data_IF_867518529193
#
_entry.id   IF_867518529193
#
_cell.length_a   1.000
_cell.length_b   1.000
_cell.length_c   1.000
_cell.angle_alpha   90.00
_cell.angle_beta   90.00
_cell.angle_gamma   90.00
#
_symmetry.space_group_name_H-M   'P 1'
#
loop_
_entity.id
_entity.type
_entity.pdbx_description
1 polymer ?
#
# COMPACT_ATOMS: atom_id res chain seq x y z
N UNK A 1 -22.64 -25.64 -32.93
CA UNK A 1 -21.39 -25.94 -33.10
C UNK A 1 -20.76 -24.22 -32.69
N UNK A 2 -19.34 -24.43 -31.47
CA UNK A 2 -18.80 -23.03 -30.87
C UNK A 2 -19.76 -22.03 -30.58
N UNK A 3 -19.94 -21.63 -29.72
CA UNK A 3 -19.41 -20.80 -28.24
C UNK A 3 -18.11 -20.92 -28.74
N UNK A 4 -17.85 -19.37 -28.19
CA UNK A 4 -16.98 -18.76 -27.53
C UNK A 4 -16.88 -18.06 -26.95
N UNK A 5 -16.22 -17.58 -25.56
CA UNK A 5 -16.26 -17.04 -24.17
C UNK A 5 -15.25 -16.22 -24.21
N UNK A 6 -15.97 -14.60 -23.74
CA UNK A 6 -15.02 -13.60 -23.15
C UNK A 6 -14.82 -13.69 -22.41
N UNK A 7 -13.90 -14.34 -21.24
CA UNK A 7 -13.45 -14.32 -19.70
C UNK A 7 -12.21 -12.76 -19.85
N UNK A 8 -12.89 -11.99 -19.32
CA UNK A 8 -12.52 -11.04 -18.91
C UNK A 8 -11.45 -11.63 -17.50
N UNK A 9 -10.41 -11.49 -17.05
CA UNK A 9 -9.32 -11.88 -15.88
C UNK A 9 -9.00 -10.82 -14.93
N UNK A 10 -9.36 -9.66 -14.98
CA UNK A 10 -8.61 -8.79 -14.12
C UNK A 10 -8.22 -9.05 -12.78
N UNK A 11 -6.87 -9.24 -12.70
CA UNK A 11 -6.55 -10.01 -11.30
C UNK A 11 -6.28 -8.29 -10.16
N UNK A 12 -7.47 -8.34 -9.59
CA UNK A 12 -7.01 -7.12 -8.96
C UNK A 12 -5.99 -7.83 -7.31
N UNK A 13 -4.94 -6.97 -7.72
CA UNK A 13 -3.81 -7.54 -6.46
C UNK A 13 -4.40 -6.98 -5.37
N UNK A 14 -4.50 -7.64 -3.95
CA UNK A 14 -4.62 -7.36 -2.33
C UNK A 14 -3.17 -6.88 -2.55
N UNK A 15 -2.66 -5.68 -1.53
CA UNK A 15 -0.95 -5.24 -1.77
C UNK A 15 -1.04 -5.66 0.06
N UNK A 16 -0.23 -6.97 0.62
CA UNK A 16 0.36 -7.64 1.87
C UNK A 16 1.43 -7.01 2.20
N UNK A 17 1.65 -6.26 3.31
CA UNK A 17 2.48 -5.81 4.13
C UNK A 17 3.43 -6.73 4.87
N UNK A 18 4.96 -7.28 4.15
CA UNK A 18 5.49 -8.07 4.86
C UNK A 18 6.63 -7.16 5.72
N UNK A 19 6.98 -7.72 6.34
CA UNK A 19 8.66 -7.95 6.87
C UNK A 19 9.38 -9.42 6.67
N UNK A 20 10.51 -9.25 6.30
CA UNK A 20 11.25 -10.25 6.14
C UNK A 20 11.78 -11.56 7.24
N UNK A 21 11.65 -12.64 6.85
CA UNK A 21 12.19 -14.06 7.62
C UNK A 21 12.95 -14.90 6.78
N UNK A 22 13.71 -15.94 7.50
CA UNK A 22 14.79 -16.70 6.96
C UNK A 22 14.37 -18.09 6.48
N UNK A 23 15.10 -18.72 6.29
CA UNK A 23 15.09 -20.05 5.37
C UNK A 23 15.72 -21.53 6.44
N UNK A 24 15.26 -21.32 7.36
CA UNK A 24 15.89 -22.46 8.58
C UNK A 24 14.81 -23.52 8.92
N UNK A 25 13.66 -23.21 8.66
CA UNK A 25 12.67 -23.98 9.20
C UNK A 25 12.00 -25.19 8.83
N UNK A 26 12.52 -25.39 6.86
CA UNK A 26 11.79 -26.61 6.28
C UNK A 26 12.44 -28.08 6.64
N UNK A 27 13.61 -28.27 7.30
CA UNK A 27 14.51 -29.13 8.03
C UNK A 27 13.97 -29.71 9.19
N UNK A 28 13.53 -29.33 9.98
CA UNK A 28 12.99 -29.83 11.54
C UNK A 28 11.85 -30.07 11.18
N UNK A 29 10.80 -29.64 10.25
CA UNK A 29 9.39 -29.96 9.84
C UNK A 29 9.22 -31.41 9.58
N UNK A 30 10.57 -31.71 8.50
CA UNK A 30 10.29 -33.14 8.16
C UNK A 30 10.74 -34.09 9.30
N UNK A 31 11.52 -33.83 10.34
CA UNK A 31 11.98 -35.11 11.26
C UNK A 31 10.93 -35.07 12.30
N UNK A 32 10.27 -33.97 12.47
CA UNK A 32 9.01 -33.92 13.42
C UNK A 32 8.29 -34.86 12.69
N UNK A 33 7.33 -34.69 11.42
CA UNK A 33 6.34 -35.81 11.14
C UNK A 33 6.47 -37.40 11.30
N UNK A 34 8.33 -38.04 10.75
CA UNK A 34 8.75 -38.99 11.13
C UNK A 34 8.00 -39.65 12.69
N UNK A 35 8.65 -39.24 13.37
CA UNK A 35 8.66 -39.57 14.82
C UNK A 35 7.14 -39.39 15.30
N UNK A 36 6.09 -39.15 14.62
CA UNK A 36 4.42 -39.40 14.71
C UNK A 36 3.68 -40.58 14.55
N UNK A 37 4.72 -41.31 13.68
CA UNK A 37 4.07 -42.33 13.16
C UNK A 37 3.92 -43.75 13.69
N UNK A 38 4.91 -43.62 15.24
CA UNK A 38 5.02 -44.77 15.73
C UNK A 38 4.01 -45.45 16.80
N UNK A 39 3.05 -43.56 17.17
CA UNK A 39 2.79 -43.81 18.70
C UNK A 39 0.78 -44.48 18.27
N UNK A 40 0.48 -45.20 18.26
CA UNK A 40 -1.09 -45.76 18.65
C UNK A 40 -1.91 -44.70 19.26
N UNK A 41 -1.77 -43.54 19.16
CA UNK A 41 -3.37 -42.43 19.41
C UNK A 41 -3.91 -42.90 18.27
N UNK A 42 -5.02 -42.81 18.47
CA UNK A 42 -6.19 -42.95 17.83
C UNK A 42 -6.87 -42.11 16.96
N UNK A 43 -6.13 -40.79 16.08
CA UNK A 43 -6.46 -39.86 15.69
C UNK A 43 -8.06 -39.89 15.37
N UNK A 44 -9.39 -39.77 16.31
CA UNK A 44 -10.40 -39.14 15.77
C UNK A 44 -10.43 -38.20 14.98
N UNK A 45 -10.56 -38.97 13.45
CA UNK A 45 -10.67 -37.52 12.26
C UNK A 45 -12.10 -37.55 12.33
N UNK A 46 -12.63 -36.48 13.28
CA UNK A 46 -13.63 -35.81 13.04
C UNK A 46 -13.71 -35.49 11.14
N UNK A 47 -15.01 -36.57 11.03
CA UNK A 47 -15.13 -36.74 9.78
C UNK A 47 -15.72 -35.50 9.12
N UNK A 48 -14.72 -34.51 8.55
CA UNK A 48 -14.81 -33.80 7.46
C UNK A 48 -13.95 -33.07 6.56
N UNK A 49 -13.41 -32.99 5.59
CA UNK A 49 -12.40 -32.57 4.73
C UNK A 49 -12.56 -30.80 5.09
N UNK A 50 -11.97 -30.31 5.38
CA UNK A 50 -11.23 -28.99 5.68
C UNK A 50 -11.57 -28.06 4.84
N UNK A 51 -11.96 -28.29 3.77
CA UNK A 51 -12.31 -27.81 2.50
C UNK A 51 -13.53 -26.97 2.25
N UNK A 52 -14.06 -25.62 3.13
CA UNK A 52 -14.91 -24.84 3.31
C UNK A 52 -16.09 -24.87 3.92
N UNK A 53 -16.32 -25.29 5.00
CA UNK A 53 -16.96 -24.90 6.43
C UNK A 53 -16.53 -23.94 6.34
N UNK A 54 -17.50 -22.58 7.08
CA UNK A 54 -17.36 -21.35 7.51
C UNK A 54 -16.44 -21.39 8.94
N UNK A 55 -15.33 -21.03 8.79
CA UNK A 55 -14.59 -21.04 10.38
C UNK A 55 -14.83 -20.89 11.32
N UNK A 56 -15.86 -20.33 11.88
CA UNK A 56 -16.34 -19.88 12.79
C UNK A 56 -17.10 -21.36 13.25
N UNK A 57 -17.97 -21.85 12.43
CA UNK A 57 -18.59 -23.12 13.14
C UNK A 57 -17.76 -24.54 13.29
N UNK A 58 -16.14 -24.58 12.60
CA UNK A 58 -15.10 -25.29 13.51
C UNK A 58 -15.07 -24.69 14.86
N UNK A 59 -14.53 -22.99 14.74
CA UNK A 59 -14.36 -22.38 16.21
C UNK A 59 -15.25 -22.97 17.28
N UNK A 60 -16.78 -23.46 17.05
CA UNK A 60 -17.16 -23.70 17.74
C UNK A 60 -17.36 -25.11 18.37
N UNK A 61 -17.36 -25.80 17.23
CA UNK A 61 -17.18 -27.56 17.30
C UNK A 61 -15.96 -27.64 18.23
N UNK A 62 -14.90 -27.35 17.71
CA UNK A 62 -13.24 -27.97 18.82
C UNK A 62 -13.70 -27.01 19.64
N UNK A 63 -14.55 -26.01 20.57
CA UNK A 63 -14.56 -25.57 21.77
C UNK A 63 -15.39 -26.29 22.87
N UNK A 64 -16.83 -26.45 21.82
CA UNK A 64 -17.49 -27.55 22.33
C UNK A 64 -16.71 -29.28 22.96
N UNK A 65 -15.89 -29.87 21.45
CA UNK A 65 -15.33 -31.18 22.00
C UNK A 65 -14.57 -31.27 23.34
N UNK A 66 -13.68 -30.03 23.49
CA UNK A 66 -12.88 -30.34 24.66
C UNK A 66 -13.58 -29.62 25.84
N UNK A 67 -14.38 -28.71 26.00
CA UNK A 67 -15.70 -28.72 26.64
C UNK A 67 -16.15 -29.37 26.97
N UNK A 68 -16.59 -30.27 26.48
CA UNK A 68 -17.52 -31.72 26.83
C UNK A 68 -16.76 -32.67 26.89
N UNK A 69 -15.00 -32.68 26.87
CA UNK A 69 -14.32 -34.17 27.52
C UNK A 69 -14.22 -35.22 26.92
N UNK A 70 -14.53 -34.60 25.15
CA UNK A 70 -14.75 -35.72 23.87
C UNK A 70 -13.57 -35.64 23.36
N UNK A 71 -12.69 -34.51 23.75
CA UNK A 71 -11.04 -34.46 22.86
C UNK A 71 -10.46 -34.03 24.58
N UNK A 72 -9.29 -34.80 24.34
CA UNK A 72 -8.29 -34.95 25.39
C UNK A 72 -7.46 -33.72 24.86
N UNK A 73 -7.35 -33.48 23.24
CA UNK A 73 -6.02 -32.32 22.91
C UNK A 73 -6.85 -32.03 21.40
N UNK A 74 -6.48 -31.01 20.50
CA UNK A 74 -7.19 -30.50 19.30
C UNK A 74 -6.23 -29.66 18.40
N UNK A 75 -4.96 -30.26 17.47
CA UNK A 75 -4.29 -29.26 17.06
C UNK A 75 -5.28 -28.49 15.55
N UNK A 76 -5.82 -27.48 16.26
CA UNK A 76 -5.96 -26.11 15.68
C UNK A 76 -4.98 -25.14 15.59
N UNK A 77 -5.20 -24.23 14.63
CA UNK A 77 -4.33 -23.15 14.53
C UNK A 77 -5.26 -21.94 15.49
N UNK A 78 -5.02 -21.42 16.55
CA UNK A 78 -5.69 -20.80 17.66
C UNK A 78 -5.15 -19.13 18.04
N UNK A 79 -5.76 -18.03 18.23
CA UNK A 79 -5.56 -17.06 18.64
C UNK A 79 -5.41 -17.28 20.42
N UNK A 80 -4.48 -16.94 21.12
CA UNK A 80 -4.69 -16.06 22.48
C UNK A 80 -5.81 -15.33 22.37
N UNK A 81 -7.03 -15.41 23.03
CA UNK A 81 -7.34 -14.28 23.76
C UNK A 81 -8.30 -14.82 25.14
N UNK A 82 -8.11 -13.49 26.06
CA UNK A 82 -8.14 -14.02 27.44
C UNK A 82 -9.76 -13.94 27.73
N UNK A 83 -10.96 -14.45 26.99
CA UNK A 83 -11.69 -15.21 26.94
C UNK A 83 -12.45 -16.36 26.88
N UNK A 84 -10.82 -17.20 25.96
CA UNK A 84 -10.80 -18.47 25.72
C UNK A 84 -9.55 -19.05 26.37
N UNK A 85 -8.72 -18.57 27.16
CA UNK A 85 -8.05 -18.96 27.98
C UNK A 85 -8.73 -19.51 29.42
N UNK A 86 -9.83 -18.88 29.99
CA UNK A 86 -10.77 -18.93 31.03
C UNK A 86 -11.36 -20.49 30.89
N UNK A 87 -11.57 -20.76 29.23
CA UNK A 87 -12.44 -22.10 28.99
C UNK A 87 -11.15 -23.45 29.20
N UNK A 88 -9.99 -23.53 28.77
CA UNK A 88 -8.92 -24.70 28.59
C UNK A 88 -8.23 -24.12 28.37
N UNK A 89 -6.84 -24.73 28.82
CA UNK A 89 -5.35 -25.12 28.72
C UNK A 89 -5.18 -24.90 27.23
N UNK A 90 -4.28 -23.95 27.04
CA UNK A 90 -3.19 -23.96 25.30
C UNK A 90 -1.44 -25.03 25.61
N UNK A 91 -1.09 -25.37 24.65
CA UNK A 91 0.28 -25.85 24.70
C UNK A 91 0.90 -24.70 24.76
N UNK A 92 2.52 -24.55 24.87
CA UNK A 92 3.42 -23.21 24.39
C UNK A 92 2.55 -22.89 22.62
N UNK A 93 2.86 -22.02 22.92
CA UNK A 93 2.89 -21.07 21.33
C UNK A 93 3.82 -21.88 20.57
N UNK A 94 3.56 -22.14 19.27
CA UNK A 94 3.99 -22.85 17.69
C UNK A 94 4.41 -21.67 16.85
N UNK A 95 3.84 -21.07 16.48
CA UNK A 95 3.56 -20.20 15.78
C UNK A 95 2.94 -18.61 16.19
N UNK A 96 3.79 -17.00 15.14
CA UNK A 96 3.21 -16.43 16.03
C UNK A 96 3.20 -15.43 14.45
N UNK A 97 1.63 -15.47 14.43
CA UNK A 97 0.82 -14.58 13.58
C UNK A 97 0.57 -13.02 14.03
N UNK A 98 0.89 -12.26 12.72
CA UNK A 98 0.73 -10.60 12.69
C UNK A 98 -0.86 -10.15 12.36
N UNK A 99 -1.50 -9.89 12.80
CA UNK A 99 -2.73 -9.20 12.55
C UNK A 99 -2.15 -8.21 10.91
N UNK A 100 -3.09 -8.08 10.40
CA UNK A 100 -2.81 -7.22 9.29
C UNK A 100 -3.81 -6.86 8.92
N UNK A 101 -4.35 -5.65 8.48
CA UNK A 101 -5.91 -5.10 7.44
C UNK A 101 -5.61 -5.11 6.09
N UNK A 102 -6.21 -5.63 5.50
CA UNK A 102 -6.30 -5.69 3.64
C UNK A 102 -7.33 -4.65 3.19
N UNK A 103 -6.63 -3.46 2.36
CA UNK A 103 -7.42 -2.61 1.73
C UNK A 103 -7.77 -2.68 0.36
N UNK A 104 -8.13 -2.23 -0.22
CA UNK A 104 -8.41 -1.91 -1.70
C UNK A 104 -7.36 -1.03 -2.01
N UNK A 105 -6.62 -1.55 -3.17
CA UNK A 105 -5.05 -1.06 -3.93
C UNK A 105 -5.75 0.79 -4.20
N UNK A 106 -4.94 1.42 -3.51
CA UNK A 106 -5.37 2.65 -4.09
C UNK A 106 -5.27 3.21 -5.57
N UNK A 107 -5.95 4.08 -6.09
CA UNK A 107 -6.21 4.37 -7.40
C UNK A 107 -4.80 5.65 -7.44
N UNK A 108 -3.93 5.43 -9.05
CA UNK A 108 -3.11 5.84 -9.15
C UNK A 108 -4.02 7.50 -9.41
N UNK A 109 -2.96 8.47 -8.76
CA UNK A 109 -3.01 10.00 -9.34
C UNK A 109 -2.90 9.93 -10.81
N UNK A 110 -3.96 10.99 -11.26
CA UNK A 110 -4.05 11.07 -12.81
C UNK A 110 -3.16 11.22 -12.94
N UNK A 111 -2.49 11.26 -15.11
CA UNK A 111 -1.35 11.15 -15.29
C UNK A 111 -0.74 12.72 -15.59
N UNK A 112 -1.50 13.60 -16.06
CA UNK A 112 -1.42 15.20 -15.90
C UNK A 112 -0.51 15.88 -14.94
N UNK A 113 -0.97 14.97 -13.47
CA UNK A 113 -0.16 15.99 -12.64
C UNK A 113 0.96 15.71 -12.71
N UNK A 114 1.45 14.88 -12.85
CA UNK A 114 3.14 14.08 -13.29
C UNK A 114 3.98 14.95 -13.92
N UNK A 115 3.32 15.93 -15.16
CA UNK A 115 3.85 17.19 -15.53
C UNK A 115 4.60 17.87 -14.54
N UNK A 116 3.90 18.59 -13.91
CA UNK A 116 3.96 19.73 -13.26
C UNK A 116 4.89 19.38 -11.62
N UNK A 117 4.54 17.83 -11.09
CA UNK A 117 5.21 17.35 -9.81
C UNK A 117 6.59 17.52 -9.84
N UNK A 118 7.78 17.13 -11.06
CA UNK A 118 8.93 17.01 -11.63
C UNK A 118 10.05 18.12 -10.52
N UNK A 119 9.33 19.16 -10.41
CA UNK A 119 9.86 20.54 -9.76
C UNK A 119 9.10 20.99 -8.67
N UNK A 120 9.75 21.22 -7.78
CA UNK A 120 9.39 22.11 -6.59
C UNK A 120 8.87 23.90 -6.85
N UNK A 121 7.53 23.76 -6.34
CA UNK A 121 6.58 25.24 -6.85
C UNK A 121 7.47 26.30 -6.57
N UNK A 122 8.87 26.06 -5.77
CA UNK A 122 9.23 27.31 -5.13
C UNK A 122 10.34 27.63 -6.63
N UNK A 123 11.13 26.26 -7.51
CA UNK A 123 11.55 26.46 -8.66
C UNK A 123 11.16 26.96 -9.69
N UNK A 124 9.43 26.41 -9.69
CA UNK A 124 8.56 27.07 -10.54
C UNK A 124 8.79 28.77 -10.51
N UNK A 125 8.63 29.10 -9.38
CA UNK A 125 8.20 30.56 -9.18
C UNK A 125 9.53 31.18 -9.81
N UNK A 126 10.71 30.75 -9.04
CA UNK A 126 12.33 31.32 -9.55
C UNK A 126 12.05 31.33 -10.87
N UNK A 127 12.10 30.41 -11.19
CA UNK A 127 12.00 30.15 -13.13
C UNK A 127 11.18 30.91 -13.66
N UNK A 128 9.94 31.25 -13.46
CA UNK A 128 9.40 32.48 -13.88
C UNK A 128 9.43 33.65 -13.24
N UNK A 129 9.90 33.84 -12.31
CA UNK A 129 10.51 35.62 -12.25
C UNK A 129 11.97 36.17 -13.09
N UNK A 130 12.29 34.75 -13.09
CA UNK A 130 14.17 34.87 -14.02
C UNK A 130 13.38 34.82 -15.38
N UNK A 131 12.38 34.24 -15.79
CA UNK A 131 12.19 34.52 -16.89
C UNK A 131 11.74 35.88 -17.48
N UNK A 132 11.11 36.11 -16.61
CA UNK A 132 10.05 37.77 -16.48
C UNK A 132 11.33 38.68 -16.05
N UNK A 133 12.48 38.58 -15.42
CA UNK A 133 13.42 39.36 -15.15
C UNK A 133 14.15 40.00 -16.49
N UNK A 134 14.52 38.93 -16.67
CA UNK A 134 15.93 38.52 -17.82
C UNK A 134 15.35 39.82 -19.28
N UNK A 135 14.39 39.59 -19.37
CA UNK A 135 14.06 40.45 -21.03
C UNK A 135 14.17 41.29 -20.28
N UNK A 136 13.47 42.20 -19.28
CA UNK A 136 13.66 43.61 -18.61
C UNK A 136 15.10 44.08 -18.59
N UNK A 137 15.64 43.13 -18.13
CA UNK A 137 17.61 43.65 -17.73
C UNK A 137 18.34 43.77 -19.22
N UNK A 138 17.46 42.79 -20.12
CA UNK A 138 18.17 43.12 -21.77
C UNK A 138 17.51 43.90 -22.33
N UNK A 139 16.14 44.65 -21.88
CA UNK A 139 16.02 45.34 -22.68
C UNK A 139 16.28 47.30 -21.99
N UNK A 140 16.48 46.95 -20.94
CA UNK A 140 17.19 48.21 -20.15
C UNK A 140 18.60 48.41 -20.28
N UNK A 141 19.36 47.16 -20.28
CA UNK A 141 20.87 47.16 -21.03
C UNK A 141 20.87 47.77 -22.56
N UNK A 142 19.92 46.99 -23.65
CA UNK A 142 20.02 47.49 -24.84
C UNK A 142 19.24 48.58 -25.22
N UNK A 143 18.22 49.46 -24.49
CA UNK A 143 17.54 50.80 -24.92
C UNK A 143 16.69 50.55 -26.03
N UNK A 144 16.87 49.49 -26.94
CA UNK A 144 16.40 49.30 -28.25
C UNK A 144 15.50 48.11 -28.47
N UNK A 145 15.83 46.99 -27.96
CA UNK A 145 15.45 45.70 -28.41
C UNK A 145 13.91 45.61 -27.76
N UNK A 146 12.96 45.58 -29.21
CA UNK A 146 11.76 45.13 -29.06
C UNK A 146 11.68 43.19 -28.94
N UNK A 147 12.62 42.91 -29.07
CA UNK A 147 12.25 41.03 -29.18
C UNK A 147 13.23 40.12 -27.54
N UNK A 148 13.42 41.00 -27.09
CA UNK A 148 14.24 40.48 -25.70
C UNK A 148 13.43 39.55 -24.91
N UNK A 149 12.09 38.94 -24.82
CA UNK A 149 11.32 38.45 -24.70
C UNK A 149 11.15 37.32 -25.47
N UNK A 150 11.30 37.35 -26.99
CA UNK A 150 11.31 36.24 -27.81
C UNK A 150 12.38 35.51 -27.50
N UNK A 151 13.46 36.30 -27.67
CA UNK A 151 15.06 35.26 -27.54
C UNK A 151 15.39 34.87 -26.06
N UNK A 152 14.68 35.42 -24.95
CA UNK A 152 14.66 34.73 -23.93
C UNK A 152 13.61 33.50 -23.63
N UNK A 153 12.82 33.29 -24.26
CA UNK A 153 11.53 32.23 -24.35
C UNK A 153 12.58 31.24 -25.18
N UNK A 154 12.18 31.78 -26.48
CA UNK A 154 13.11 30.82 -27.49
C UNK A 154 13.94 29.66 -27.03
N UNK A 155 15.49 30.79 -26.55
CA UNK A 155 16.88 29.69 -25.75
C UNK A 155 15.90 29.06 -24.15
N UNK A 156 15.33 28.95 -23.43
CA UNK A 156 14.36 28.81 -22.94
C UNK A 156 13.92 27.52 -23.54
N UNK A 157 13.68 27.30 -24.64
CA UNK A 157 13.06 26.21 -25.52
C UNK A 157 13.72 25.69 -26.15
N UNK A 158 14.93 26.03 -26.35
CA UNK A 158 16.08 24.89 -26.65
C UNK A 158 15.84 25.20 -28.46
N UNK A 159 15.70 26.59 -28.80
CA UNK A 159 15.52 26.88 -30.16
C UNK A 159 16.57 27.97 -30.84
N UNK A 160 16.81 28.16 -31.81
CA UNK A 160 17.82 28.98 -32.38
C UNK A 160 17.63 30.75 -31.82
N UNK A 161 18.47 31.36 -31.90
CA UNK A 161 18.70 32.46 -31.61
C UNK A 161 18.47 33.63 -32.89
N UNK A 162 17.51 34.48 -32.50
CA UNK A 162 16.52 35.05 -34.05
C UNK A 162 17.68 36.60 -33.83
N UNK A 163 18.36 36.59 -34.98
CA UNK A 163 19.19 37.75 -36.00
C UNK A 163 20.93 37.78 -34.99
N UNK A 164 21.61 38.56 -35.59
CA UNK A 164 22.74 38.86 -35.10
C UNK A 164 22.93 39.08 -33.58
N UNK A 165 24.35 37.83 -33.31
CA UNK A 165 24.67 38.44 -31.81
C UNK A 165 25.42 39.62 -31.51
N UNK A 166 24.78 39.85 -30.14
CA UNK A 166 25.27 41.37 -29.48
C UNK A 166 26.89 41.43 -29.98
N UNK A 167 27.01 42.96 -30.39
CA UNK A 167 29.09 42.82 -30.27
C UNK A 167 28.94 43.56 -28.80
N UNK A 168 28.16 43.67 -27.91
CA UNK A 168 29.38 43.65 -26.47
C UNK A 168 29.40 42.85 -25.50
N UNK A 169 30.69 42.96 -25.08
CA UNK A 169 31.14 41.79 -24.25
C UNK A 169 30.40 41.14 -23.24
N UNK A 170 29.66 42.43 -22.18
CA UNK A 170 28.73 41.69 -21.03
C UNK A 170 27.76 41.35 -20.91
N UNK A 171 27.11 41.24 -22.34
CA UNK A 171 25.51 40.76 -22.79
C UNK A 171 26.15 39.79 -23.33
N UNK A 172 27.26 39.19 -23.72
CA UNK A 172 27.84 37.90 -24.78
C UNK A 172 27.95 36.75 -23.46
N UNK A 173 28.51 37.22 -22.36
CA UNK A 173 28.57 36.92 -20.76
C UNK A 173 27.04 36.66 -20.41
N UNK A 174 26.41 37.49 -20.21
CA UNK A 174 24.63 37.35 -19.30
C UNK A 174 23.99 36.29 -20.31
N UNK A 175 24.49 36.20 -21.74
CA UNK A 175 23.23 35.70 -22.64
C UNK A 175 23.79 33.91 -22.67
N UNK A 176 25.18 34.10 -22.43
CA UNK A 176 25.74 32.76 -22.12
C UNK A 176 25.86 32.00 -21.51
N UNK A 177 25.60 32.98 -20.02
CA UNK A 177 24.81 32.46 -18.50
C UNK A 177 23.52 31.94 -18.59
N UNK A 178 22.89 32.56 -19.29
CA UNK A 178 21.30 32.35 -19.66
C UNK A 178 20.86 30.85 -20.44
N UNK A 179 22.15 31.05 -21.59
CA UNK A 179 21.70 29.53 -21.87
C UNK A 179 22.50 28.29 -21.15
N UNK A 180 23.49 28.75 -20.38
CA UNK A 180 24.02 27.13 -19.77
C UNK A 180 22.73 27.26 -18.34
N UNK A 181 21.96 28.14 -18.05
CA UNK A 181 21.08 28.26 -17.04
C UNK A 181 19.69 27.31 -18.07
N UNK A 182 19.65 27.49 -18.69
CA UNK A 182 18.15 26.90 -19.94
C UNK A 182 18.92 25.44 -20.51
N UNK A 183 20.29 25.56 -20.67
CA UNK A 183 20.27 23.98 -20.87
C UNK A 183 20.12 23.26 -19.29
N UNK A 184 20.88 23.35 -18.69
CA UNK A 184 20.81 22.58 -17.01
C UNK A 184 19.47 22.62 -16.95
N UNK A 185 18.54 23.62 -17.06
CA UNK A 185 17.44 23.11 -16.63
C UNK A 185 16.26 22.53 -17.29
N UNK A 186 16.27 22.65 -18.52
CA UNK A 186 16.12 21.97 -19.81
C UNK A 186 16.42 20.24 -19.32
N UNK A 187 17.73 19.88 -19.25
CA UNK A 187 17.94 18.90 -18.95
C UNK A 187 17.71 18.11 -17.69
N UNK A 188 17.77 18.62 -16.04
CA UNK A 188 17.17 18.54 -15.13
C UNK A 188 15.15 18.63 -15.41
N UNK A 189 14.56 19.13 -16.07
CA UNK A 189 13.25 18.93 -15.99
C UNK A 189 12.66 17.60 -16.80
N UNK A 190 13.54 17.72 -18.17
CA UNK A 190 13.35 16.38 -18.75
C UNK A 190 13.87 15.23 -18.13
N UNK A 191 15.05 14.93 -17.69
CA UNK A 191 15.26 13.81 -16.65
C UNK A 191 14.07 13.43 -15.71
N UNK A 192 13.55 14.59 -14.73
CA UNK A 192 12.98 13.94 -13.59
C UNK A 192 10.95 13.73 -14.06
N UNK A 193 10.73 14.75 -15.13
CA UNK A 193 10.04 14.36 -15.77
C UNK A 193 9.84 12.70 -16.65
N UNK A 194 11.39 11.98 -16.92
CA UNK A 194 10.92 11.12 -17.77
C UNK A 194 11.12 9.86 -16.51
N UNK A 195 11.49 10.11 -15.09
CA UNK A 195 11.68 9.34 -13.94
C UNK A 195 9.80 9.50 -13.35
N UNK A 196 9.71 10.40 -13.43
CA UNK A 196 8.13 10.48 -13.08
C UNK A 196 6.92 10.23 -13.91
N UNK A 197 7.18 9.72 -15.25
CA UNK A 197 6.31 8.93 -16.03
C UNK A 197 6.63 7.54 -16.06
N UNK A 198 7.71 7.05 -15.72
CA UNK A 198 8.06 5.97 -15.46
C UNK A 198 7.79 4.88 -14.17
N UNK A 199 7.65 5.37 -13.07
CA UNK A 199 7.28 5.37 -11.62
C UNK A 199 5.88 6.11 -11.35
N UNK A 200 4.84 5.05 -11.65
CA UNK A 200 4.12 5.57 -10.74
C UNK A 200 3.71 6.45 -9.28
N UNK A 201 3.14 7.41 -9.32
CA UNK A 201 3.08 7.30 -7.92
C UNK A 201 1.68 7.84 -6.92
N UNK A 202 2.19 6.01 -6.22
CA UNK A 202 0.65 5.89 -5.62
C UNK A 202 0.66 6.63 -4.44
N UNK A 203 -0.56 6.57 -4.04
CA UNK A 203 -0.90 7.52 -2.35
C UNK A 203 0.02 6.97 -1.50
N UNK A 204 -0.13 7.79 -0.49
CA UNK A 204 0.73 7.42 1.08
C UNK A 204 -0.05 6.07 1.52
N UNK A 205 0.76 4.96 1.64
CA UNK A 205 0.40 3.83 2.07
C UNK A 205 0.16 3.52 3.73
N UNK A 206 -1.42 3.58 4.25
CA UNK A 206 -1.39 3.54 5.60
C UNK A 206 -0.48 2.64 6.51
N UNK A 207 0.24 3.16 7.80
CA UNK A 207 1.20 2.52 7.78
C UNK A 207 0.99 2.26 9.34
N UNK A 208 -0.06 2.52 10.07
CA UNK A 208 -0.11 2.88 11.56
C UNK A 208 -1.94 2.58 11.64
N UNK A 209 -2.15 1.79 12.97
CA UNK A 209 -3.56 1.61 12.96
C UNK A 209 -4.16 3.10 13.54
N UNK A 210 -3.44 4.22 13.40
CA UNK A 210 -4.02 5.55 13.82
C UNK A 210 -4.75 6.22 12.76
N UNK A 211 -3.65 6.01 11.73
CA UNK A 211 -4.45 6.50 10.21
C UNK A 211 -4.99 5.41 9.76
N UNK A 212 -5.06 3.83 9.88
CA UNK A 212 -6.71 3.65 9.77
C UNK A 212 -7.53 3.39 10.22
N UNK A 213 -8.10 4.11 11.69
CA UNK A 213 -9.26 4.65 12.14
C UNK A 213 -9.46 5.78 11.56
N UNK A 214 -8.61 6.55 11.34
CA UNK A 214 -8.81 7.68 10.65
C UNK A 214 -9.47 7.74 9.19
N UNK A 215 -9.03 6.91 8.45
CA UNK A 215 -9.22 6.47 7.23
C UNK A 215 -10.05 6.03 6.84
N UNK A 216 -10.42 4.91 7.45
CA UNK A 216 -11.77 3.68 6.93
C UNK A 216 -12.96 3.78 8.04
N UNK A 217 -14.32 3.91 7.45
CA UNK A 217 -15.47 3.75 7.74
C UNK A 217 -15.85 2.38 8.87
N UNK A 218 -15.60 1.62 8.09
CA UNK A 218 -15.61 0.02 8.69
C UNK A 218 -14.47 -0.87 8.18
N UNK A 219 -14.78 -1.64 9.29
CA UNK A 219 -13.66 -2.89 8.96
C UNK A 219 -14.35 -4.07 8.95
N UNK A 220 -14.18 -4.98 7.88
CA UNK A 220 -15.33 -6.49 8.29
C UNK A 220 -14.57 -7.69 8.25
N UNK A 221 -14.87 -8.39 8.88
CA UNK A 221 -14.22 -9.57 9.58
C UNK A 221 -14.96 -10.33 9.68
N UNK A 222 -15.11 -11.65 9.49
CA UNK A 222 -15.33 -12.90 9.38
C UNK A 222 -16.16 -13.43 10.75
N UNK A 223 -17.06 -14.86 10.82
CA UNK A 223 -17.72 -14.34 12.04
C UNK A 223 -17.12 -15.11 13.04
N UNK A 224 -15.71 -15.25 12.99
CA UNK A 224 -15.16 -15.83 14.54
C UNK A 224 -14.22 -14.53 15.03
N UNK A 225 -14.54 -13.22 14.43
CA UNK A 225 -14.69 -11.65 15.05
C UNK A 225 -15.22 -10.73 15.79
N UNK A 226 -16.26 -11.75 16.21
CA UNK A 226 -16.64 -11.63 17.48
C UNK A 226 -15.71 -11.18 18.76
N UNK A 227 -15.23 -12.50 18.67
CA UNK A 227 -14.24 -12.72 19.66
C UNK A 227 -13.06 -11.17 20.11
N UNK A 228 -12.63 -10.97 18.77
CA UNK A 228 -11.67 -10.13 18.47
C UNK A 228 -12.46 -8.50 18.85
N UNK A 229 -13.62 -8.49 17.99
CA UNK A 229 -14.21 -7.52 18.47
C UNK A 229 -14.53 -7.38 19.97
N UNK A 230 -14.65 -7.83 20.61
CA UNK A 230 -14.94 -7.77 22.04
C UNK A 230 -13.96 -7.76 23.14
N UNK A 231 -12.80 -8.61 22.59
CA UNK A 231 -11.29 -8.27 23.23
C UNK A 231 -11.06 -6.68 22.90
N UNK A 232 -11.02 -6.09 21.44
CA UNK A 232 -11.09 -5.06 21.21
C UNK A 232 -11.77 -3.97 22.29
N UNK A 233 -13.29 -4.25 22.32
CA UNK A 233 -13.73 -3.24 23.46
C UNK A 233 -13.50 -3.02 24.23
N UNK A 234 -13.18 -3.88 25.37
CA UNK A 234 -12.48 -4.49 26.22
C UNK A 234 -10.99 -4.03 26.59
N UNK A 235 -10.47 -3.73 25.71
CA UNK A 235 -8.85 -3.28 26.06
C UNK A 235 -9.26 -2.24 26.83
N UNK A 236 -7.69 -1.85 27.13
CA UNK A 236 -7.54 -0.46 27.92
C UNK A 236 -7.18 0.84 26.73
N UNK A 237 -6.31 0.40 25.93
CA UNK A 237 -6.33 1.27 25.03
C UNK A 237 -7.65 2.39 23.79
N UNK A 238 -7.68 3.32 23.49
CA UNK A 238 -8.74 4.04 23.32
C UNK A 238 -8.95 3.88 21.88
N UNK A 239 -7.15 3.39 21.23
CA UNK A 239 -7.29 3.19 19.69
C UNK A 239 -7.77 2.01 19.54
N UNK A 240 -7.60 1.14 19.83
CA UNK A 240 -8.39 -0.59 20.06
C UNK A 240 -9.70 -0.75 20.29
N UNK A 241 -10.26 -0.06 21.12
CA UNK A 241 -11.53 0.35 21.30
C UNK A 241 -12.12 0.96 19.95
N UNK A 242 -11.70 1.88 19.23
CA UNK A 242 -11.68 2.37 18.42
C UNK A 242 -12.20 1.58 17.16
N UNK A 243 -10.76 0.77 16.91
CA UNK A 243 -10.52 -0.27 16.13
C UNK A 243 -12.41 -1.68 16.29
N UNK A 244 -12.34 -1.80 17.36
CA UNK A 244 -13.40 -2.37 18.13
C UNK A 244 -14.70 -2.27 17.29
N UNK A 245 -15.07 -0.62 17.37
CA UNK A 245 -16.71 -0.07 17.21
C UNK A 245 -16.42 -0.17 15.61
N UNK A 246 -15.52 -0.20 15.20
CA UNK A 246 -15.49 -0.21 13.51
C UNK A 246 -15.59 -1.36 12.90
N UNK A 247 -15.61 -2.76 13.86
CA UNK A 247 -15.55 -4.28 13.24
C UNK A 247 -16.64 -4.44 12.89
N UNK A 248 -17.44 -4.73 11.84
CA UNK A 248 -18.65 -5.12 11.60
C UNK A 248 -18.11 -6.55 10.71
N UNK A 249 -19.37 -7.81 11.58
CA UNK A 249 -19.34 -9.01 11.43
C UNK A 249 -19.86 -9.29 9.89
N UNK A 250 -19.51 -9.57 9.15
CA UNK A 250 -19.41 -10.63 7.55
C UNK A 250 -19.85 -12.03 7.93
N UNK A 251 -20.75 -12.77 7.08
CA UNK A 251 -21.15 -14.13 6.77
C UNK A 251 -19.81 -14.81 6.63
N UNK A 252 -19.07 -14.39 5.68
CA UNK A 252 -17.98 -15.13 4.99
C UNK A 252 -16.71 -14.30 4.57
N UNK A 253 -15.67 -14.82 4.28
CA UNK A 253 -14.84 -13.94 4.19
C UNK A 253 -14.42 -13.58 2.49
N UNK A 254 -15.12 -14.16 1.53
CA UNK A 254 -15.51 -13.70 0.12
C UNK A 254 -16.38 -12.31 0.14
N UNK A 255 -17.09 -12.21 1.24
CA UNK A 255 -17.84 -11.12 0.85
C UNK A 255 -17.30 -9.78 1.57
N UNK A 256 -16.51 -9.71 2.54
CA UNK A 256 -16.02 -9.32 3.61
C UNK A 256 -14.75 -8.70 2.29
N UNK A 257 -14.07 -9.80 1.25
CA UNK A 257 -13.12 -9.35 0.77
C UNK A 257 -13.73 -8.12 -0.59
N UNK A 258 -15.43 -8.63 -0.71
CA UNK A 258 -15.74 -7.96 -1.84
C UNK A 258 -16.34 -6.53 -1.33
N UNK A 259 -16.65 -6.23 -0.30
CA UNK A 259 -17.03 -5.06 0.41
C UNK A 259 -15.69 -4.53 0.45
N UNK A 260 -15.01 -4.74 1.19
CA UNK A 260 -13.36 -3.93 0.64
C UNK A 260 -13.01 -3.73 -0.30
N UNK A 261 -13.16 -4.39 -1.07
CA UNK A 261 -12.93 -3.73 -2.88
C UNK A 261 -13.72 -2.81 -3.41
N UNK A 262 -14.73 -2.56 -3.39
CA UNK A 262 -16.19 -1.60 -3.84
C UNK A 262 -16.09 -0.78 -2.90
N UNK A 263 -16.46 -0.95 -1.41
CA UNK A 263 -16.66 0.43 -1.04
C UNK A 263 -15.09 0.59 0.39
N UNK A 264 -14.86 1.92 0.62
CA UNK A 264 -13.57 2.10 0.99
C UNK A 264 -13.28 1.97 2.49
N UNK A 265 -13.46 0.12 2.66
CA UNK A 265 -13.27 -0.31 3.35
C UNK A 265 -12.34 -0.98 4.07
N UNK A 266 -11.97 -1.75 5.32
CA UNK A 266 -10.47 -2.48 5.24
C UNK A 266 -11.39 -3.68 5.55
N UNK A 267 -10.55 -4.63 4.96
CA UNK A 267 -10.90 -6.00 5.53
C UNK A 267 -10.12 -6.72 6.63
N UNK A 268 -10.19 -7.23 7.67
CA UNK A 268 -9.12 -7.78 8.81
C UNK A 268 -8.72 -8.97 7.87
N UNK A 269 -7.49 -9.71 7.85
CA UNK A 269 -7.01 -10.68 6.98
C UNK A 269 -5.73 -11.17 8.49
N UNK A 270 -6.10 -12.11 8.78
CA UNK A 270 -4.86 -12.58 9.16
C UNK A 270 -3.91 -12.87 7.98
N UNK A 271 -2.51 -13.13 7.60
CA UNK A 271 -2.11 -13.10 6.58
C UNK A 271 -1.19 -14.53 7.53
N UNK A 272 -1.31 -15.11 6.54
CA UNK A 272 -0.76 -16.83 6.21
C UNK A 272 0.61 -16.34 5.94
N UNK A 273 1.25 -16.73 5.88
CA UNK A 273 3.06 -16.93 5.89
C UNK A 273 3.11 -18.10 5.66
#
# INVERSE_FOLDING_TARGET
MMSDCTSVSDSESVAVIDLEYDAQSETELNDAARVYEENEHQIVMGAQPYMFEPEYEVDEQVTSQVTSGRSMLVPIRYVFLQTRLQLYDFTYPFDYINMAFALATPLVSPSWLSLYLPLSGAVWLATLLLVCLLPVVLKAALRREGRAVDRTLRTLLAQDLPGPLPAAPPYRLLLGAWMLFALVFGAAYRGNLTAALTIPKYPKRIESLRELVAYVDRITMSPYGTDYRDSYMTSESPLLKAVGRLIQIVPNRTVGLTEALYKREGMWSVAIF
#
